data_IF_518815040049
#
_entry.id   IF_518815040049
#
_cell.length_a   1.000
_cell.length_b   1.000
_cell.length_c   1.000
_cell.angle_alpha   90.00
_cell.angle_beta   90.00
_cell.angle_gamma   90.00
#
_symmetry.space_group_name_H-M   'P 1'
#
loop_
_entity.id
_entity.type
_entity.pdbx_description
1 polymer ?
#
# COMPACT_ATOMS: atom_id res chain seq x y z
N UNK A 1 76.12 18.03 16.06
CA UNK A 1 75.62 19.03 15.35
C UNK A 1 75.39 17.88 14.12
N UNK A 2 74.33 18.45 13.90
CA UNK A 2 73.65 18.58 12.39
C UNK A 2 73.84 16.84 10.99
N UNK A 3 73.02 16.63 10.52
CA UNK A 3 71.90 16.70 10.10
C UNK A 3 71.49 15.74 8.66
N UNK A 4 70.28 15.31 8.61
CA UNK A 4 70.41 14.47 7.06
C UNK A 4 69.13 13.83 7.48
N UNK A 5 67.78 14.70 6.89
CA UNK A 5 66.16 14.37 6.83
C UNK A 5 66.28 13.71 5.25
N UNK A 6 65.79 12.80 4.90
CA UNK A 6 64.96 12.31 3.82
C UNK A 6 63.61 12.10 4.17
N UNK A 7 62.83 12.92 3.67
CA UNK A 7 61.31 12.50 3.33
C UNK A 7 60.01 11.93 3.34
N UNK A 8 59.40 10.97 3.72
CA UNK A 8 58.61 10.24 3.31
C UNK A 8 57.61 11.38 3.15
N UNK A 9 56.57 11.40 1.63
CA UNK A 9 55.86 11.65 1.13
C UNK A 9 54.64 11.11 2.08
N UNK A 10 53.62 11.85 2.62
CA UNK A 10 52.21 11.17 2.91
C UNK A 10 51.73 11.27 1.64
N UNK A 11 51.17 10.40 1.19
CA UNK A 11 50.44 10.00 -0.07
C UNK A 11 48.65 10.49 0.32
N UNK A 12 48.81 11.61 -0.28
CA UNK A 12 47.30 12.28 0.25
C UNK A 12 45.95 11.16 0.25
N UNK A 13 45.23 11.39 1.08
CA UNK A 13 43.80 10.92 0.65
C UNK A 13 42.88 11.35 -1.00
N UNK A 14 42.08 9.72 -0.87
CA UNK A 14 40.85 10.27 -2.03
C UNK A 14 39.60 10.37 -0.84
N UNK A 15 39.20 11.12 -0.45
CA UNK A 15 37.94 11.04 0.54
C UNK A 15 37.18 10.89 -0.92
N UNK A 16 36.89 9.38 -0.95
CA UNK A 16 35.29 9.80 -1.92
C UNK A 16 34.01 10.57 -2.06
N UNK A 17 34.00 11.77 -2.19
CA UNK A 17 33.15 12.75 -2.38
C UNK A 17 31.80 11.73 -2.75
N UNK A 18 30.75 11.78 -2.11
CA UNK A 18 29.13 11.85 -2.58
C UNK A 18 29.31 11.09 -4.12
N UNK A 19 29.68 9.79 -3.97
CA UNK A 19 28.95 8.73 -5.14
C UNK A 19 26.79 9.06 -5.58
N UNK A 20 26.65 9.91 -6.51
CA UNK A 20 25.38 10.13 -6.68
C UNK A 20 24.43 9.10 -6.75
N UNK A 21 24.27 8.95 -5.58
CA UNK A 21 23.18 7.45 -5.14
C UNK A 21 21.40 8.72 -5.62
N UNK A 22 20.95 8.18 -6.88
CA UNK A 22 19.93 8.03 -7.53
C UNK A 22 18.51 7.92 -6.43
N UNK A 23 18.01 9.51 -6.28
CA UNK A 23 16.90 9.15 -5.18
C UNK A 23 16.21 8.12 -5.14
N UNK A 24 15.93 7.33 -4.08
CA UNK A 24 15.22 6.12 -3.63
C UNK A 24 13.34 6.34 -4.54
N UNK A 25 13.32 5.30 -4.67
CA UNK A 25 12.06 5.73 -5.73
C UNK A 25 11.35 4.65 -4.55
N UNK A 26 9.49 5.09 -3.95
CA UNK A 26 9.07 4.02 -3.08
C UNK A 26 8.36 3.74 -4.72
N UNK A 27 8.14 2.28 -4.01
CA UNK A 27 7.68 1.47 -5.45
C UNK A 27 6.40 0.73 -4.98
N UNK A 28 6.34 0.42 -3.62
CA UNK A 28 5.08 0.18 -2.88
C UNK A 28 4.54 0.98 -2.23
N UNK A 29 3.58 2.26 -3.02
CA UNK A 29 3.19 3.07 -1.68
C UNK A 29 1.35 2.13 -1.42
N UNK A 30 1.52 1.97 -0.11
CA UNK A 30 0.08 2.22 0.14
C UNK A 30 -0.90 3.06 1.25
N UNK A 31 -2.31 3.01 0.28
CA UNK A 31 -2.80 4.24 0.84
C UNK A 31 -4.22 4.74 2.04
N UNK A 32 -3.96 4.38 3.32
CA UNK A 32 -5.71 4.68 3.89
C UNK A 32 -6.43 5.95 3.53
N UNK A 33 -7.60 5.42 2.45
CA UNK A 33 -7.91 7.08 1.97
C UNK A 33 -9.36 7.27 3.09
N UNK A 34 -8.60 7.88 4.00
CA UNK A 34 -9.71 8.71 5.17
C UNK A 34 -9.93 10.10 5.05
N UNK A 35 -11.15 10.21 5.29
CA UNK A 35 -11.72 12.03 5.29
C UNK A 35 -13.24 12.08 4.33
N UNK A 36 -13.72 10.81 3.59
CA UNK A 36 -14.48 11.09 2.71
C UNK A 36 -15.86 11.47 3.52
N UNK A 37 -16.12 10.87 4.26
CA UNK A 37 -17.34 11.29 5.06
C UNK A 37 -17.04 12.45 5.97
N UNK A 38 -16.00 12.91 6.08
CA UNK A 38 -16.03 14.34 6.73
C UNK A 38 -15.42 15.17 5.95
N UNK A 39 -15.55 15.08 4.66
CA UNK A 39 -15.04 16.05 3.02
C UNK A 39 -16.54 16.61 3.13
N UNK A 40 -17.59 15.41 2.81
CA UNK A 40 -19.13 15.94 2.46
C UNK A 40 -19.68 16.56 3.41
N UNK A 41 -19.70 16.01 4.85
CA UNK A 41 -20.65 16.96 6.04
C UNK A 41 -20.18 18.06 6.51
N UNK A 42 -18.60 18.59 6.01
CA UNK A 42 -17.88 19.71 6.03
C UNK A 42 -19.54 21.23 4.84
N UNK A 43 -19.41 20.51 3.73
CA UNK A 43 -20.05 21.14 2.54
C UNK A 43 -21.75 20.77 2.91
N UNK A 44 -21.90 20.12 4.02
CA UNK A 44 -23.47 20.10 4.05
C UNK A 44 -24.21 18.57 3.28
N UNK A 45 -23.55 17.89 2.42
CA UNK A 45 -23.91 16.86 1.87
C UNK A 45 -23.85 15.44 2.79
N UNK A 46 -24.70 14.57 2.11
CA UNK A 46 -24.90 13.12 2.36
C UNK A 46 -23.67 12.29 2.39
N UNK A 47 -22.86 11.50 3.27
CA UNK A 47 -21.03 11.39 3.46
C UNK A 47 -21.40 10.32 1.95
N UNK A 48 -22.32 9.66 1.49
CA UNK A 48 -21.89 8.92 0.47
C UNK A 48 -21.49 9.66 -1.32
N UNK A 49 -21.85 11.46 -0.77
CA UNK A 49 -21.26 12.48 -1.77
C UNK A 49 -19.79 12.17 -1.90
N UNK A 50 -19.00 11.83 -0.61
CA UNK A 50 -17.78 11.95 -0.38
C UNK A 50 -16.68 10.98 -0.90
N UNK A 51 -17.82 9.69 -0.55
CA UNK A 51 -17.23 8.20 -0.99
C UNK A 51 -17.33 8.48 -2.75
N UNK A 52 -18.18 8.82 -3.56
CA UNK A 52 -18.04 9.30 -4.87
C UNK A 52 -17.36 9.59 -5.27
N UNK A 53 -16.47 10.70 -4.94
CA UNK A 53 -15.74 11.53 -5.16
C UNK A 53 -14.43 10.84 -5.04
N UNK A 54 -14.13 10.44 -3.24
CA UNK A 54 -13.01 9.27 -3.17
C UNK A 54 -12.65 8.32 -4.52
N UNK A 55 -13.83 7.80 -4.90
CA UNK A 55 -13.76 6.58 -6.27
C UNK A 55 -13.13 7.35 -7.43
N UNK A 56 -13.68 8.55 -7.88
CA UNK A 56 -13.03 9.56 -8.68
C UNK A 56 -11.53 10.04 -8.32
N UNK A 57 -11.15 9.73 -6.91
CA UNK A 57 -9.81 10.27 -6.82
C UNK A 57 -8.67 8.99 -7.05
N UNK A 58 -9.53 7.71 -6.49
CA UNK A 58 -8.87 6.59 -6.95
C UNK A 58 -8.37 6.50 -8.35
N UNK A 59 -9.22 6.77 -9.26
CA UNK A 59 -8.76 6.72 -10.62
C UNK A 59 -7.52 7.64 -11.13
N UNK A 60 -7.97 9.05 -10.53
CA UNK A 60 -6.41 10.11 -10.84
C UNK A 60 -5.12 9.35 -10.38
N UNK A 61 -5.55 8.90 -9.05
CA UNK A 61 -4.01 8.29 -8.20
C UNK A 61 -3.46 7.23 -9.10
N UNK A 62 -4.01 6.65 -9.45
CA UNK A 62 -3.84 5.15 -10.29
C UNK A 62 -2.97 5.41 -11.71
N UNK A 63 -3.75 6.17 -12.06
CA UNK A 63 -3.35 7.06 -13.69
C UNK A 63 -1.53 7.66 -13.17
N UNK A 64 -2.11 8.59 -12.02
CA UNK A 64 -0.38 9.01 -11.69
C UNK A 64 0.72 8.32 -11.33
N UNK A 65 0.50 6.86 -10.72
CA UNK A 65 1.70 6.09 -9.83
C UNK A 65 2.76 5.82 -11.30
N UNK A 66 2.77 4.86 -12.29
CA UNK A 66 3.57 4.95 -13.29
C UNK A 66 4.20 5.64 -13.32
N UNK A 67 4.21 7.20 -13.89
CA UNK A 67 4.62 8.16 -14.47
C UNK A 67 5.75 8.58 -12.78
N UNK A 68 5.26 8.37 -11.50
CA UNK A 68 6.08 8.71 -10.39
C UNK A 68 6.93 7.54 -9.71
N UNK A 69 6.86 6.67 -10.58
CA UNK A 69 8.18 5.49 -10.25
C UNK A 69 7.27 4.56 -9.70
N UNK A 70 5.75 4.45 -9.46
CA UNK A 70 4.90 3.43 -8.70
C UNK A 70 4.67 2.30 -9.21
N UNK A 71 4.96 1.08 -8.45
CA UNK A 71 4.96 -0.30 -9.05
C UNK A 71 3.49 -0.58 -8.59
N UNK A 72 3.66 -0.87 -7.44
CA UNK A 72 2.33 -1.11 -6.60
C UNK A 72 1.74 -0.49 -5.88
N UNK A 73 0.20 0.05 -6.16
CA UNK A 73 -0.26 0.44 -5.29
C UNK A 73 -1.15 -0.14 -4.41
N UNK A 74 -1.30 0.07 -2.81
CA UNK A 74 -2.46 -0.96 -2.33
C UNK A 74 -3.09 0.29 -1.76
N UNK A 75 -4.79 0.25 -1.95
CA UNK A 75 -5.36 1.29 -0.98
C UNK A 75 -6.68 0.20 -0.48
N UNK A 76 -6.82 1.20 0.96
CA UNK A 76 -7.56 0.89 1.81
C UNK A 76 -9.34 1.15 1.80
N UNK A 77 -9.91 0.40 0.97
CA UNK A 77 -11.34 1.08 0.45
C UNK A 77 -12.68 0.38 1.27
N UNK A 78 -12.37 -0.82 2.31
CA UNK A 78 -12.97 -1.32 3.50
C UNK A 78 -12.68 -2.06 4.69
N UNK A 79 -12.97 -1.44 5.47
CA UNK A 79 -11.94 -2.39 6.57
C UNK A 79 -13.03 -2.82 7.41
N UNK A 80 -12.62 -4.33 8.07
CA UNK A 80 -13.29 -5.11 8.70
C UNK A 80 -14.38 -4.84 9.67
N UNK A 81 -13.86 -3.52 10.28
CA UNK A 81 -14.46 -2.50 11.37
C UNK A 81 -15.59 -1.70 10.69
N UNK A 82 -15.48 -1.43 9.59
CA UNK A 82 -16.69 -0.75 8.60
C UNK A 82 -18.01 -1.58 8.91
N UNK A 83 -18.00 -2.73 9.10
CA UNK A 83 -19.32 -3.60 9.30
C UNK A 83 -19.83 -3.08 10.46
N UNK A 84 -19.24 -2.10 10.89
CA UNK A 84 -20.02 -1.41 12.48
C UNK A 84 -20.72 0.03 11.49
N UNK A 85 -21.19 0.12 10.87
CA UNK A 85 -21.70 1.75 10.09
C UNK A 85 -23.11 0.86 9.73
N UNK A 86 -23.64 2.24 9.14
CA UNK A 86 -25.20 1.77 9.02
C UNK A 86 -25.42 0.55 8.29
N UNK A 87 -26.65 0.18 8.13
CA UNK A 87 -26.50 -0.93 6.60
C UNK A 87 -27.03 -0.13 5.65
N UNK A 88 -26.94 1.06 5.54
CA UNK A 88 -27.74 2.06 4.59
C UNK A 88 -26.01 2.91 3.57
N UNK A 89 -25.30 3.04 4.51
CA UNK A 89 -24.21 3.78 4.15
C UNK A 89 -23.03 2.12 3.72
N UNK A 90 -23.23 1.19 4.09
CA UNK A 90 -22.50 -0.38 3.61
C UNK A 90 -22.81 -0.79 2.65
N UNK A 91 -24.22 -0.79 2.05
CA UNK A 91 -24.75 -1.28 0.97
C UNK A 91 -24.27 -0.03 -0.27
N UNK A 92 -24.92 1.29 0.06
CA UNK A 92 -24.20 2.38 -0.33
C UNK A 92 -22.95 2.29 -1.28
N UNK A 93 -21.61 2.27 -0.07
CA UNK A 93 -20.41 1.40 -0.55
C UNK A 93 -20.09 0.66 -1.20
N UNK A 94 -20.82 -0.67 -1.19
CA UNK A 94 -20.79 -1.47 -2.15
C UNK A 94 -21.60 -1.46 -3.04
N UNK A 95 -22.37 -0.70 -3.59
CA UNK A 95 -22.78 -0.19 -4.80
C UNK A 95 -21.98 0.65 -5.60
N UNK A 96 -21.02 1.46 -4.66
CA UNK A 96 -20.27 2.87 -5.27
C UNK A 96 -19.47 1.42 -6.38
N UNK A 97 -18.55 0.82 -4.79
CA UNK A 97 -17.64 -0.18 -5.51
C UNK A 97 -17.70 -1.07 -6.72
N UNK A 98 -19.44 -1.59 -6.84
CA UNK A 98 -19.28 -2.39 -7.45
C UNK A 98 -19.68 -1.66 -9.20
N UNK A 99 -19.69 -0.65 -9.43
CA UNK A 99 -20.14 0.72 -10.47
C UNK A 99 -18.88 1.09 -10.98
N UNK A 100 -17.75 0.98 -10.11
CA UNK A 100 -16.28 1.38 -10.06
C UNK A 100 -15.93 0.22 -10.70
N UNK A 101 -15.81 -0.93 -10.40
CA UNK A 101 -15.23 -2.27 -10.98
C UNK A 101 -15.64 -2.28 -13.17
N UNK A 102 -17.31 -2.30 -12.98
CA UNK A 102 -18.05 -2.12 -13.94
C UNK A 102 -17.48 -0.82 -14.88
N UNK A 103 -17.36 0.26 -14.66
CA UNK A 103 -16.99 1.30 -15.25
C UNK A 103 -15.46 1.37 -15.66
N UNK A 104 -14.51 0.79 -15.18
CA UNK A 104 -13.49 0.94 -15.01
C UNK A 104 -12.65 0.40 -15.57
N UNK A 105 -13.07 -1.13 -15.93
CA UNK A 105 -12.44 -2.35 -16.33
C UNK A 105 -11.56 -2.34 -17.45
N UNK A 106 -12.69 -1.97 -18.66
CA UNK A 106 -11.94 -1.63 -19.88
C UNK A 106 -10.53 -0.84 -19.92
N UNK A 107 -10.47 0.27 -19.09
CA UNK A 107 -9.64 0.83 -19.29
C UNK A 107 -8.77 0.65 -18.23
N UNK A 108 -8.57 -0.08 -16.77
CA UNK A 108 -7.59 -0.18 -16.40
C UNK A 108 -7.05 -1.40 -17.10
N UNK A 109 -7.59 -2.28 -18.26
CA UNK A 109 -7.05 -3.48 -19.27
C UNK A 109 -5.68 -1.95 -19.77
N UNK A 110 -6.67 -1.16 -20.41
CA UNK A 110 -5.68 -0.34 -21.35
C UNK A 110 -5.00 0.37 -20.82
N UNK A 111 -4.75 0.37 -20.03
CA UNK A 111 -4.09 1.30 -18.89
C UNK A 111 -2.66 0.62 -18.47
N UNK A 112 -2.75 -0.70 -18.75
CA UNK A 112 -1.67 -2.06 -18.13
C UNK A 112 -1.86 -1.92 -16.68
N UNK A 113 -2.86 -1.52 -16.29
CA UNK A 113 -2.72 -1.99 -14.53
C UNK A 113 -3.73 -3.05 -14.41
N UNK A 114 -2.76 -4.37 -13.32
CA UNK A 114 -3.31 -5.56 -13.02
C UNK A 114 -4.11 -5.05 -11.66
N UNK A 115 -4.84 -4.84 -11.67
CA UNK A 115 -6.15 -5.15 -10.50
C UNK A 115 -6.19 -6.43 -9.75
N UNK A 116 -6.37 -6.52 -8.45
CA UNK A 116 -6.50 -7.61 -7.35
C UNK A 116 -7.18 -7.13 -5.95
N UNK A 117 -7.90 -8.28 -5.37
CA UNK A 117 -8.63 -7.86 -4.07
C UNK A 117 -7.97 -8.74 -3.09
N UNK A 118 -7.48 -7.89 -1.70
CA UNK A 118 -6.94 -8.57 -0.28
C UNK A 118 -8.47 -8.41 0.59
N UNK A 119 -8.62 -9.03 1.46
CA UNK A 119 -9.89 -8.96 2.62
C UNK A 119 -10.60 -10.60 2.16
N UNK A 120 -11.32 -10.58 3.46
CA UNK A 120 -12.22 -11.86 3.51
C UNK A 120 -13.43 -11.21 2.56
N UNK A 121 -13.54 -12.22 1.13
CA UNK A 121 -14.96 -12.31 0.48
C UNK A 121 -15.79 -12.76 0.54
N UNK A 122 -15.96 -13.72 1.53
CA UNK A 122 -16.88 -14.20 2.07
C UNK A 122 -18.06 -13.75 2.50
N UNK A 123 -17.82 -12.27 3.42
CA UNK A 123 -19.43 -11.58 3.66
C UNK A 123 -19.94 -11.10 2.52
N UNK A 124 -19.35 -10.80 1.67
CA UNK A 124 -19.26 -10.02 -0.24
C UNK A 124 -20.29 -10.69 -0.36
N UNK A 125 -21.74 -9.72 -0.98
CA UNK A 125 -22.49 -10.31 -1.94
C UNK A 125 -21.99 -10.90 -3.23
N UNK A 126 -22.65 -12.23 -3.42
CA UNK A 126 -21.94 -13.26 -4.64
C UNK A 126 -22.11 -12.38 -6.12
N UNK A 127 -22.42 -11.15 -6.06
CA UNK A 127 -22.59 -10.57 -7.62
C UNK A 127 -21.24 -9.99 -7.49
N UNK A 128 -20.87 -9.14 -6.50
CA UNK A 128 -19.57 -8.42 -6.11
C UNK A 128 -18.25 -9.24 -5.96
N UNK A 129 -18.61 -10.81 -5.70
CA UNK A 129 -17.03 -11.77 -5.54
C UNK A 129 -17.19 -12.26 -7.12
N UNK A 130 -18.01 -12.46 -7.91
CA UNK A 130 -17.74 -12.80 -9.21
C UNK A 130 -16.96 -11.47 -10.00
N UNK A 131 -17.93 -10.70 -9.56
CA UNK A 131 -17.24 -8.92 -10.75
C UNK A 131 -15.62 -9.20 -10.37
N UNK A 132 -15.42 -9.14 -8.66
CA UNK A 132 -13.72 -9.06 -8.53
C UNK A 132 -12.87 -10.03 -9.65
N UNK A 133 -13.57 -11.27 -9.20
CA UNK A 133 -13.01 -12.37 -9.85
C UNK A 133 -12.62 -12.07 -11.43
N UNK A 134 -13.63 -11.77 -12.35
CA UNK A 134 -13.76 -11.73 -13.06
C UNK A 134 -13.18 -10.57 -13.97
N UNK A 135 -12.63 -9.18 -13.18
CA UNK A 135 -11.78 -8.11 -13.18
C UNK A 135 -10.21 -8.56 -13.30
N UNK A 136 -10.16 -9.27 -11.65
CA UNK A 136 -8.77 -9.93 -11.59
C UNK A 136 -8.21 -10.67 -12.74
N UNK A 137 -8.79 -11.96 -13.66
CA UNK A 137 -8.82 -12.24 -14.33
C UNK A 137 -8.42 -11.41 -16.21
N UNK A 138 -9.44 -10.71 -15.92
CA UNK A 138 -9.33 -9.77 -17.29
C UNK A 138 -7.87 -9.12 -17.58
N UNK A 139 -7.13 -8.38 -16.25
CA UNK A 139 -6.18 -7.74 -15.66
C UNK A 139 -5.03 -8.19 -15.65
N UNK A 140 -4.90 -9.59 -15.64
CA UNK A 140 -3.86 -10.69 -14.67
C UNK A 140 -2.42 -9.79 -15.49
N UNK A 141 -2.98 -9.85 -16.88
CA UNK A 141 -1.72 -9.03 -18.21
C UNK A 141 -1.46 -8.03 -17.68
N UNK A 142 -1.41 -7.15 -17.13
CA UNK A 142 -1.38 -5.67 -17.14
C UNK A 142 0.53 -5.92 -15.86
N UNK A 143 0.65 -4.96 -17.23
CA UNK A 143 2.48 -4.67 -16.41
C UNK A 143 3.14 -2.89 -15.75
N UNK A 144 1.99 -2.11 -16.02
CA UNK A 144 2.16 -1.20 -15.90
C UNK A 144 2.12 -0.89 -14.41
N UNK A 145 1.15 -0.85 -13.53
CA UNK A 145 0.65 -0.78 -12.32
C UNK A 145 0.29 -1.90 -11.59
N UNK A 146 0.66 -2.37 -10.47
CA UNK A 146 -0.40 -3.62 -9.73
C UNK A 146 -1.22 -3.05 -8.84
N UNK A 147 -2.16 -2.79 -9.08
CA UNK A 147 -3.43 -2.37 -8.10
C UNK A 147 -4.01 -3.38 -7.35
N UNK A 148 -3.73 -3.08 -5.57
CA UNK A 148 -4.27 -3.35 -4.99
C UNK A 148 -5.85 -3.19 -4.20
N UNK A 149 -6.93 -3.41 -3.87
CA UNK A 149 -7.50 -2.74 -3.19
C UNK A 149 -7.92 -4.01 -1.60
N UNK A 150 -7.88 -3.48 -0.51
CA UNK A 150 -7.89 -4.04 0.49
C UNK A 150 -9.67 -4.05 0.87
N UNK A 151 -10.57 -4.56 0.59
CA UNK A 151 -11.96 -4.71 1.17
C UNK A 151 -12.79 -5.92 1.94
N UNK A 152 -13.14 -5.62 3.08
CA UNK A 152 -13.02 -6.60 3.98
C UNK A 152 -12.30 -6.76 4.41
N UNK A 153 -11.00 -6.04 5.05
CA UNK A 153 -9.59 -6.50 5.10
C UNK A 153 -9.62 -5.81 6.35
N UNK A 154 -8.07 -6.56 7.24
CA UNK A 154 -7.96 -6.12 8.67
C UNK A 154 -6.68 -7.08 8.70
N UNK A 155 -5.67 -6.69 9.22
CA UNK A 155 -4.59 -7.48 9.31
C UNK A 155 -4.50 -8.13 9.70
N UNK A 156 -4.85 -7.74 11.29
CA UNK A 156 -5.22 -9.27 12.04
C UNK A 156 -6.23 -10.40 11.70
N UNK A 157 -7.20 -9.74 11.03
CA UNK A 157 -7.98 -10.73 10.14
C UNK A 157 -6.97 -11.96 9.19
N UNK A 158 -5.97 -10.75 8.46
CA UNK A 158 -5.53 -11.69 7.29
C UNK A 158 -4.39 -12.12 8.26
N UNK A 159 -3.81 -12.32 9.12
CA UNK A 159 -3.00 -13.09 10.19
C UNK A 159 -3.62 -14.08 10.63
N UNK A 160 -4.81 -14.24 11.09
CA UNK A 160 -5.45 -15.16 12.15
C UNK A 160 -6.10 -15.89 10.19
N UNK A 161 -6.29 -15.80 8.97
CA UNK A 161 -6.45 -16.89 7.85
C UNK A 161 -5.41 -17.07 7.83
N UNK A 162 -4.21 -16.70 7.75
CA UNK A 162 -2.78 -17.16 7.27
C UNK A 162 -2.49 -18.19 8.12
N UNK A 163 -2.52 -18.07 9.97
CA UNK A 163 -2.60 -18.98 10.94
C UNK A 163 -3.41 -20.39 10.52
N UNK A 164 -4.68 -20.16 10.42
CA UNK A 164 -5.30 -21.45 9.90
C UNK A 164 -4.90 -22.32 9.02
N UNK A 165 -4.68 -21.26 8.18
CA UNK A 165 -3.94 -22.40 6.64
C UNK A 165 -2.75 -22.90 6.87
N UNK A 166 -2.00 -22.76 7.53
CA UNK A 166 -0.04 -22.78 7.97
C UNK A 166 -0.85 -24.16 9.28
N UNK A 167 -1.80 -24.26 9.82
CA UNK A 167 -2.08 -25.11 10.70
C UNK A 167 -2.56 -26.11 10.54
N UNK A 168 -3.41 -26.38 9.03
CA UNK A 168 -4.07 -27.17 8.09
C UNK A 168 -2.78 -28.07 7.89
N UNK A 169 -2.00 -27.25 7.41
CA UNK A 169 -0.68 -28.24 6.36
C UNK A 169 0.28 -28.54 7.54
N UNK A 170 0.16 -28.30 8.55
CA UNK A 170 1.17 -28.87 9.93
C UNK A 170 0.05 -30.07 10.09
N UNK A 171 -1.23 -30.13 9.73
CA UNK A 171 -2.43 -30.74 10.82
C UNK A 171 -1.94 -32.20 9.79
N UNK A 172 -1.85 -32.27 8.47
CA UNK A 172 -1.76 -32.64 7.22
C UNK A 172 -0.18 -33.19 6.37
N UNK A 173 0.32 -32.78 7.80
CA UNK A 173 2.35 -33.41 7.23
C UNK A 173 2.60 -32.67 6.19
N UNK A 174 2.24 -31.99 5.51
CA UNK A 174 3.26 -31.29 4.38
C UNK A 174 3.93 -29.92 5.19
N UNK A 175 4.02 -29.33 6.41
CA UNK A 175 4.92 -28.62 7.07
C UNK A 175 5.54 -29.19 8.42
N UNK A 176 6.52 -29.08 8.72
CA UNK A 176 6.75 -29.40 10.15
C UNK A 176 6.71 -28.23 10.97
N UNK A 177 6.25 -28.08 12.24
CA UNK A 177 5.77 -27.30 13.04
C UNK A 177 7.50 -26.09 12.89
N UNK A 178 8.43 -26.91 13.37
CA UNK A 178 9.69 -26.73 13.33
C UNK A 178 10.26 -25.43 12.42
N UNK A 179 9.60 -26.27 11.42
CA UNK A 179 9.69 -25.16 10.00
C UNK A 179 8.97 -23.93 9.50
N UNK A 180 8.09 -23.40 10.76
CA UNK A 180 7.57 -21.85 10.15
C UNK A 180 8.54 -21.19 10.84
N UNK A 181 8.30 -20.00 10.00
CA UNK A 181 9.56 -19.25 9.89
C UNK A 181 8.68 -17.88 9.69
N UNK A 182 8.81 -16.34 9.11
CA UNK A 182 8.47 -15.13 8.77
C UNK A 182 8.17 -15.77 7.09
N UNK A 183 8.73 -16.37 6.42
CA UNK A 183 8.98 -16.30 4.95
C UNK A 183 7.88 -17.44 4.76
N UNK A 184 7.62 -18.73 5.79
CA UNK A 184 6.18 -18.97 5.41
C UNK A 184 5.28 -18.54 6.25
N UNK A 185 5.33 -17.25 6.97
CA UNK A 185 3.43 -17.25 7.32
C UNK A 185 3.87 -15.93 5.86
N UNK A 186 4.49 -15.14 5.74
CA UNK A 186 4.21 -14.34 4.57
C UNK A 186 3.49 -14.84 3.29
N UNK A 187 3.93 -16.48 3.31
CA UNK A 187 3.66 -16.90 1.72
C UNK A 187 2.36 -17.50 2.11
N UNK A 188 1.25 -17.13 3.37
CA UNK A 188 0.23 -17.69 3.67
C UNK A 188 -0.56 -16.33 3.63
N UNK A 189 -0.25 -15.07 3.77
CA UNK A 189 -1.13 -14.05 3.51
C UNK A 189 -1.67 -13.27 2.17
N UNK A 190 -2.96 -12.41 2.66
CA UNK A 190 -3.32 -12.08 0.73
C UNK A 190 -2.26 -11.43 0.15
N UNK A 191 -1.48 -10.84 0.45
CA UNK A 191 -0.09 -9.97 -0.29
C UNK A 191 0.86 -11.18 -0.35
N UNK A 192 1.35 -12.49 -0.33
CA UNK A 192 2.65 -13.25 -0.56
C UNK A 192 3.07 -13.06 -2.38
N UNK A 193 2.45 -12.89 -3.00
CA UNK A 193 2.86 -12.44 -4.30
C UNK A 193 3.05 -10.37 -4.52
N UNK A 194 3.06 -10.15 -3.24
CA UNK A 194 3.59 -8.25 -3.43
C UNK A 194 4.81 -8.16 -2.63
N UNK A 195 5.40 -7.38 -3.15
CA UNK A 195 6.27 -7.04 -2.21
C UNK A 195 5.66 -5.72 -0.80
N UNK A 196 6.90 -5.44 0.10
CA UNK A 196 6.65 -4.63 1.14
C UNK A 196 6.27 -3.61 1.03
N UNK A 197 4.86 -2.53 1.46
CA UNK A 197 5.19 -1.51 1.51
C UNK A 197 6.46 -0.50 1.36
N UNK A 198 7.30 0.62 0.98
CA UNK A 198 7.94 1.33 1.11
C UNK A 198 7.57 2.58 1.77
N UNK A 199 6.20 2.96 1.95
CA UNK A 199 5.54 4.15 2.06
C UNK A 199 4.14 3.89 2.79
N UNK A 200 3.74 4.29 3.54
CA UNK A 200 2.06 4.15 3.61
C UNK A 200 1.68 5.90 4.23
N UNK A 201 0.80 6.27 3.00
CA UNK A 201 -0.16 7.66 3.29
C UNK A 201 -1.14 7.07 3.85
N UNK A 202 -1.72 8.43 4.63
CA UNK A 202 -2.77 8.12 5.32
C UNK A 202 -2.55 9.87 5.42
N UNK A 203 -4.95 10.35 4.65
CA UNK A 203 -4.75 11.53 4.91
C UNK A 203 -6.19 11.14 6.06
N UNK A 204 -6.52 12.71 6.08
CA UNK A 204 -7.74 13.24 7.15
C UNK A 204 -6.76 13.99 7.96
N UNK A 205 -5.58 13.76 8.36
CA UNK A 205 -4.91 14.24 9.85
C UNK A 205 -4.61 12.93 10.50
N UNK A 206 -5.32 12.00 10.67
CA UNK A 206 -5.38 11.26 11.83
C UNK A 206 -3.85 10.14 11.31
N UNK A 207 -2.97 9.96 12.72
CA UNK A 207 -2.01 9.50 12.69
C UNK A 207 -1.65 8.23 13.34
N UNK A 208 -2.74 6.97 12.60
CA UNK A 208 -2.49 5.73 13.31
C UNK A 208 -3.08 4.68 11.90
N UNK A 209 -2.51 3.64 11.92
CA UNK A 209 -2.66 2.29 10.76
C UNK A 209 -4.11 1.81 10.69
N UNK A 210 -4.89 1.27 11.45
CA UNK A 210 -6.02 1.54 12.26
C UNK A 210 -6.24 -0.58 11.32
N UNK A 211 -5.03 -1.07 11.96
CA UNK A 211 -5.14 -2.45 11.18
C UNK A 211 -4.94 -2.85 9.88
N UNK A 212 -4.32 -1.58 9.20
CA UNK A 212 -3.90 -1.75 7.77
C UNK A 212 -2.71 -2.21 7.60
N UNK A 213 -2.45 -3.75 6.76
CA UNK A 213 -1.29 -3.94 6.42
C UNK A 213 -0.21 -4.19 7.74
N UNK A 214 -0.20 -4.94 8.93
CA UNK A 214 0.32 -4.39 10.16
C UNK A 214 1.49 -5.13 10.12
N UNK A 215 1.70 -6.60 9.51
CA UNK A 215 2.54 -7.26 8.63
C UNK A 215 3.53 -6.56 7.97
N UNK A 216 3.00 -6.10 6.95
CA UNK A 216 3.65 -6.02 5.61
C UNK A 216 4.42 -4.15 5.67
N UNK A 217 3.77 -3.86 6.37
CA UNK A 217 4.40 -2.47 6.88
C UNK A 217 5.18 -2.30 8.82
N UNK A 218 5.69 -3.29 8.75
CA UNK A 218 6.63 -3.07 9.69
C UNK A 218 7.82 -2.68 9.89
N UNK A 219 7.87 -2.18 8.63
CA UNK A 219 9.46 -1.41 8.61
C UNK A 219 9.05 -0.15 7.34
N UNK A 220 8.09 -0.51 7.03
CA UNK A 220 7.46 1.22 5.75
C UNK A 220 7.65 2.55 6.22
N UNK A 221 7.89 3.29 6.16
CA UNK A 221 7.51 5.07 6.44
C UNK A 221 6.56 5.21 6.19
N UNK A 222 6.09 6.51 7.16
CA UNK A 222 4.53 7.01 7.53
C UNK A 222 4.71 8.29 6.83
N UNK A 223 3.69 8.58 6.21
CA UNK A 223 3.23 9.62 5.60
C UNK A 223 2.05 10.26 5.81
N UNK A 224 1.62 11.57 7.57
CA UNK A 224 0.35 11.46 7.61
C UNK A 224 0.04 13.30 7.25
N UNK A 225 -0.74 13.23 5.86
CA UNK A 225 -1.55 14.58 5.58
C UNK A 225 -2.44 14.82 5.92
N UNK A 226 -2.75 16.10 6.39
CA UNK A 226 -4.12 16.78 6.87
C UNK A 226 -5.41 16.39 5.73
N UNK A 227 -5.11 17.01 4.75
CA UNK A 227 -5.99 16.72 3.07
C UNK A 227 -6.73 15.79 3.65
N UNK A 228 -8.06 15.67 3.27
CA UNK A 228 -9.17 14.91 3.00
C UNK A 228 -8.80 13.75 1.65
N UNK A 229 -9.04 12.99 1.92
CA UNK A 229 -9.18 11.50 0.86
C UNK A 229 -9.79 12.50 -0.62
N UNK A 230 -10.96 13.29 -0.48
CA UNK A 230 -11.35 13.93 -1.67
C UNK A 230 -10.47 15.04 -2.59
N UNK A 231 -9.68 15.63 -1.59
CA UNK A 231 -8.98 16.63 -2.11
C UNK A 231 -7.67 16.23 -2.48
N UNK A 232 -7.13 15.13 -2.09
CA UNK A 232 -5.95 14.49 -2.15
C UNK A 232 -5.63 14.51 -3.59
N UNK A 233 -4.56 15.15 -4.23
CA UNK A 233 -3.98 15.51 -5.83
C UNK A 233 -2.85 14.61 -6.01
N UNK A 234 -3.06 14.12 -7.50
CA UNK A 234 -1.87 13.47 -8.10
C UNK A 234 -0.61 14.45 -7.68
N UNK A 235 -0.75 15.40 -7.46
CA UNK A 235 0.52 16.59 -7.55
C UNK A 235 1.07 16.42 -5.71
N UNK A 236 0.37 16.70 -5.23
CA UNK A 236 0.31 15.84 -3.26
C UNK A 236 1.19 14.65 -3.54
N UNK A 237 0.50 13.52 -4.08
CA UNK A 237 0.99 11.75 -4.00
C UNK A 237 2.36 12.47 -4.94
N UNK A 238 3.16 13.34 -5.43
CA UNK A 238 4.26 13.39 -6.13
C UNK A 238 5.31 13.88 -5.15
N UNK A 239 4.58 15.44 -4.49
CA UNK A 239 5.29 15.87 -3.40
C UNK A 239 5.66 14.99 -2.38
N UNK A 240 5.06 14.40 -1.92
CA UNK A 240 5.34 13.18 -0.99
C UNK A 240 5.94 11.73 -1.08
N UNK A 241 6.15 11.47 -2.32
CA UNK A 241 6.81 10.67 -2.80
C UNK A 241 8.24 11.23 -3.41
N UNK A 242 8.51 12.25 -3.60
CA UNK A 242 9.73 13.48 -3.27
C UNK A 242 10.50 13.31 -2.47
N UNK A 243 9.86 13.59 -1.38
CA UNK A 243 10.03 13.71 -0.22
C UNK A 243 10.86 12.70 0.92
N UNK A 244 10.25 11.17 0.63
CA UNK A 244 10.37 9.99 1.12
C UNK A 244 12.19 9.26 -0.09
N UNK A 245 12.21 9.66 -1.08
CA UNK A 245 13.48 9.96 -2.17
C UNK A 245 14.78 10.13 -1.15
N UNK A 246 14.33 11.59 -0.62
CA UNK A 246 15.46 12.21 -0.08
C UNK A 246 15.73 11.75 2.07
N UNK A 247 15.14 10.84 2.47
CA UNK A 247 15.40 9.96 3.62
C UNK A 247 16.20 9.28 3.60
N UNK A 248 17.06 9.39 4.84
CA UNK A 248 18.00 8.14 4.88
C UNK A 248 17.40 7.15 5.63
N UNK A 249 17.44 5.80 5.27
CA UNK A 249 17.23 4.49 6.12
C UNK A 249 18.03 4.07 7.36
N UNK A 250 17.42 3.42 8.77
CA UNK A 250 18.56 3.20 9.86
C UNK A 250 17.73 2.11 9.79
N UNK A 251 17.97 0.70 9.04
CA UNK A 251 17.53 -0.74 9.78
C UNK A 251 17.94 -1.14 10.87
N UNK A 252 17.79 -0.46 11.75
CA UNK A 252 18.71 -0.93 13.12
C UNK A 252 20.14 -1.33 13.05
N UNK A 253 20.77 -0.97 11.75
CA UNK A 253 22.14 -0.71 11.75
C UNK A 253 22.48 1.05 12.36
N UNK A 254 23.74 0.43 13.34
CA UNK A 254 24.29 2.15 13.68
C UNK A 254 25.03 2.43 12.55
N UNK A 255 25.09 3.43 12.32
CA UNK A 255 25.92 3.96 11.51
C UNK A 255 27.46 4.71 12.24
N UNK A 256 28.18 3.71 12.33
CA UNK A 256 29.34 4.82 13.26
C UNK A 256 29.81 6.07 12.51
N UNK A 257 29.77 6.92 13.42
CA UNK A 257 30.35 8.08 13.18
C UNK A 257 32.19 7.77 13.07
#
# INVERSE_FOLDING_TARGET
MRHGRAGLAKAGGSESTGADRLPRLAQHVAIIMDGNGRWATQRGWPRLVGHRRGAERVREIVRACPNLGIRFLTVYAFSTENWKRSTEEVLGLMAIFARYIDREADRLLAEGVRLRFIGDRSKLDPKLQRMMAGIEARTASGTRLDFTVAINYGGRDEIARAVRALAADVAAGTLAPGAVTEATIAAHLDTADLPDPDLVIRTSGETRTSNFLPWQTAYAEYEFTPTLWPDFTAHELGEIVARFGNRERRFGGVVNG
#
